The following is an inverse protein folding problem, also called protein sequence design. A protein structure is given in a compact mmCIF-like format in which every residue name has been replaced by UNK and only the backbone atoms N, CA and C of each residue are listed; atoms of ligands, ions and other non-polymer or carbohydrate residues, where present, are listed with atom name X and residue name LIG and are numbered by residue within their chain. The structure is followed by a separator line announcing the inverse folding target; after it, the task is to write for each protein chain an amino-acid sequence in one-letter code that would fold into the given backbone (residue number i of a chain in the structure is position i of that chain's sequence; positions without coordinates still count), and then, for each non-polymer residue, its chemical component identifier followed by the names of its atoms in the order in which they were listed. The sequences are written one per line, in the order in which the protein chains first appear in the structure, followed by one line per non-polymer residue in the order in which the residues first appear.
data_IF_489386250947
#
_entry.id   IF_489386250947
#
_cell.length_a   1.000
_cell.length_b   1.000
_cell.length_c   1.000
_cell.angle_alpha   90.00
_cell.angle_beta   90.00
_cell.angle_gamma   90.00
#
_symmetry.space_group_name_H-M   'P 1'
#
loop_
_entity.id
_entity.type
_entity.pdbx_description
1 polymer ?
#
# COMPACT_ATOMS: atom_id res chain seq x y z
N UNK A 1 -4.97 2.90 -13.87
CA UNK A 1 -4.41 1.89 -12.83
C UNK A 1 -4.47 2.84 -11.45
N UNK A 2 -4.83 3.14 -10.65
CA UNK A 2 -4.21 3.82 -9.32
C UNK A 2 -3.21 3.07 -8.99
N UNK A 3 -2.30 4.10 -9.03
CA UNK A 3 -0.84 3.74 -8.28
C UNK A 3 -0.16 4.29 -7.13
N UNK A 4 -1.54 4.80 -6.03
CA UNK A 4 -0.50 5.60 -5.00
C UNK A 4 -1.92 5.14 -4.19
N UNK A 5 -1.46 5.06 -2.52
CA UNK A 5 -2.40 4.47 -1.87
C UNK A 5 -1.99 4.87 -0.32
N UNK A 6 -3.31 5.76 0.07
CA UNK A 6 -3.26 5.74 1.68
C UNK A 6 -2.53 5.13 2.91
N UNK A 7 -1.82 5.48 3.43
CA UNK A 7 -1.63 4.52 4.60
C UNK A 7 -2.94 3.18 5.25
N UNK A 8 -3.87 4.05 5.19
CA UNK A 8 -5.45 2.84 5.60
C UNK A 8 -5.82 2.05 4.00
N UNK A 9 -5.65 2.64 3.04
CA UNK A 9 -5.74 1.56 1.84
C UNK A 9 -4.59 0.88 2.03
N UNK A 10 -3.70 0.87 2.16
CA UNK A 10 -2.27 -0.28 2.25
C UNK A 10 -3.09 -0.80 3.76
N UNK A 11 -3.12 -0.85 4.81
CA UNK A 11 -3.42 -1.54 6.07
C UNK A 11 -4.98 -2.38 5.36
N UNK A 12 -5.62 -1.72 4.70
CA UNK A 12 -6.98 -2.61 4.36
C UNK A 12 -6.62 -3.95 3.09
N UNK A 13 -5.31 -3.73 2.59
CA UNK A 13 -4.76 -4.23 1.27
C UNK A 13 -4.14 -5.69 1.86
N UNK A 14 -3.42 -5.79 3.09
CA UNK A 14 -2.75 -6.30 3.83
C UNK A 14 -3.31 -6.67 5.00
N UNK A 15 -4.58 -6.54 5.40
CA UNK A 15 -5.59 -6.95 6.30
C UNK A 15 -4.62 -6.46 7.29
N UNK A 16 -4.03 -5.20 7.82
CA UNK A 16 -2.80 -4.92 8.99
C UNK A 16 -3.52 -3.08 8.95
N UNK A 17 -3.29 -3.39 10.53
CA UNK A 17 -4.01 -1.93 10.83
C UNK A 17 -3.17 -0.45 10.45
N UNK A 18 -3.67 0.54 10.28
CA UNK A 18 -2.74 1.70 9.93
C UNK A 18 -0.89 2.31 10.63
N UNK A 19 -1.36 1.49 11.99
CA UNK A 19 -0.06 1.91 13.30
C UNK A 19 0.88 0.79 12.72
N UNK A 20 0.93 -0.33 12.33
CA UNK A 20 1.19 -1.48 11.63
C UNK A 20 2.29 -1.32 10.44
N UNK A 21 1.27 -1.09 9.72
CA UNK A 21 2.04 0.17 7.85
C UNK A 21 3.05 0.79 8.36
N UNK A 22 2.67 1.72 9.13
CA UNK A 22 3.67 3.39 9.92
C UNK A 22 4.92 2.88 10.46
N UNK A 23 4.68 1.05 11.48
CA UNK A 23 5.88 0.69 11.57
C UNK A 23 6.86 -0.15 10.86
N UNK A 24 5.88 -0.92 9.82
CA UNK A 24 7.08 -0.73 8.25
C UNK A 24 7.74 0.04 8.07
N UNK A 25 7.04 1.35 7.68
CA UNK A 25 8.07 2.51 7.23
C UNK A 25 9.25 2.63 8.49
N UNK A 26 8.46 2.77 9.48
CA UNK A 26 9.76 3.50 10.60
C UNK A 26 11.05 2.17 10.76
N UNK A 27 10.50 1.33 10.75
CA UNK A 27 11.89 0.02 10.41
C UNK A 27 12.04 -0.21 9.10
N UNK A 28 12.02 0.88 8.05
CA UNK A 28 12.61 1.06 6.61
C UNK A 28 12.11 -0.26 5.42
N UNK A 29 11.39 -1.15 6.25
CA UNK A 29 10.85 -2.49 5.09
C UNK A 29 9.73 -2.03 4.05
N UNK A 30 8.92 -1.12 4.26
CA UNK A 30 8.15 -0.02 3.20
C UNK A 30 8.44 1.45 3.24
N UNK A 31 8.82 1.58 1.96
CA UNK A 31 9.15 3.03 2.00
C UNK A 31 7.66 3.75 1.39
N UNK A 32 7.57 5.62 0.86
CA UNK A 32 6.69 5.87 1.39
C UNK A 32 6.78 7.44 0.47
N UNK A 33 6.13 8.12 -0.07
CA UNK A 33 6.17 9.23 -1.49
C UNK A 33 5.51 10.25 -0.22
N UNK A 34 5.75 11.52 -0.29
CA UNK A 34 4.94 12.70 0.16
C UNK A 34 4.62 13.18 -1.52
N UNK A 35 3.01 13.32 -0.98
CA UNK A 35 2.30 13.72 -2.54
C UNK A 35 1.06 14.53 -2.10
N UNK A 36 1.05 15.96 -2.53
CA UNK A 36 0.24 16.91 -1.77
C UNK A 36 -0.01 17.23 -0.22
N UNK A 37 1.00 17.04 0.65
CA UNK A 37 1.42 16.82 1.88
C UNK A 37 1.38 15.83 2.15
N UNK A 38 0.81 14.57 1.52
CA UNK A 38 0.34 13.72 2.79
C UNK A 38 1.23 12.46 1.88
N UNK A 39 1.24 11.32 3.08
CA UNK A 39 2.36 10.39 2.82
C UNK A 39 1.31 9.34 1.77
N UNK A 40 1.92 8.86 0.89
CA UNK A 40 1.27 7.73 -0.20
C UNK A 40 2.34 7.07 -0.09
N UNK A 41 1.83 4.97 -0.65
CA UNK A 41 2.73 4.26 -0.89
C UNK A 41 2.46 4.18 -2.30
N UNK A 42 3.29 4.29 -3.16
CA UNK A 42 2.94 3.61 -4.42
C UNK A 42 3.10 2.07 -4.72
N UNK A 43 2.30 1.92 -5.80
CA UNK A 43 2.43 0.46 -6.34
C UNK A 43 3.98 -0.13 -6.57
N UNK A 44 4.95 0.72 -6.76
CA UNK A 44 6.27 0.43 -6.68
C UNK A 44 6.49 0.62 -5.34
N UNK A 45 6.64 1.09 -4.03
CA UNK A 45 7.03 0.69 -2.76
C UNK A 45 5.90 -0.74 -2.57
N UNK A 46 5.23 -1.14 -2.73
CA UNK A 46 4.76 -2.31 -2.48
C UNK A 46 5.29 -3.06 -3.04
N UNK A 47 5.68 -3.24 -4.52
CA UNK A 47 6.43 -3.89 -5.02
C UNK A 47 7.42 -4.72 -4.73
N UNK A 48 8.38 -3.58 -4.11
CA UNK A 48 9.84 -3.83 -3.18
C UNK A 48 9.48 -4.33 -1.73
N UNK A 49 8.48 -3.99 -1.60
CA UNK A 49 8.09 -4.98 0.06
C UNK A 49 7.69 -6.49 -0.33
N UNK A 50 7.16 -6.74 -1.10
CA UNK A 50 6.41 -8.00 -1.18
C UNK A 50 6.41 -8.61 -2.36
N UNK A 51 6.97 -7.84 -3.52
CA UNK A 51 7.20 -8.49 -4.58
C UNK A 51 5.85 -8.24 -5.99
N UNK A 52 6.50 -7.96 -7.06
CA UNK A 52 5.18 -7.93 -8.08
C UNK A 52 3.95 -8.79 -8.37
N UNK A 53 3.97 -9.81 -8.17
CA UNK A 53 2.82 -10.91 -8.29
C UNK A 53 2.17 -10.97 -6.80
N UNK A 54 2.43 -10.66 -5.92
CA UNK A 54 1.96 -10.22 -4.72
C UNK A 54 1.31 -9.06 -4.56
N UNK A 55 1.65 -7.94 -4.80
CA UNK A 55 0.97 -6.60 -4.98
C UNK A 55 0.31 -6.70 -6.29
N UNK A 56 0.24 -6.93 -6.98
CA UNK A 56 -0.89 -7.37 -8.25
C UNK A 56 -1.62 -7.50 -7.69
N UNK A 57 -2.35 -8.70 -7.21
CA UNK A 57 -2.82 -9.45 -6.37
C UNK A 57 -3.85 -8.90 -5.48
N UNK A 58 -3.22 -8.70 -4.58
CA UNK A 58 -3.81 -7.69 -3.24
C UNK A 58 -4.49 -6.14 -4.22
N UNK A 59 -3.97 -5.64 -4.92
CA UNK A 59 -4.27 -4.64 -5.45
C UNK A 59 -5.25 -4.39 -6.39
N UNK A 60 -5.58 -5.58 -6.72
CA UNK A 60 -6.69 -6.25 -8.07
C UNK A 60 -7.85 -6.25 -7.08
N UNK A 61 -7.57 -7.47 -5.95
CA UNK A 61 -8.74 -7.96 -5.18
C UNK A 61 -9.22 -6.41 -4.44
N UNK A 62 -8.70 -5.66 -3.70
CA UNK A 62 -9.06 -4.39 -3.29
C UNK A 62 -9.98 -3.31 -4.28
N UNK A 63 -9.14 -3.53 -5.79
CA UNK A 63 -9.57 -2.15 -6.39
C UNK A 63 -11.31 -3.28 -6.73
N UNK A 64 -11.14 -4.41 -7.24
CA UNK A 64 -12.45 -5.55 -7.64
C UNK A 64 -13.77 -5.34 -6.54
N UNK A 65 -13.20 -5.07 -4.90
CA UNK A 65 -13.78 -5.36 -4.33
C UNK A 65 -15.27 -3.95 -3.99
N UNK A 66 -14.23 -2.91 -4.76
CA UNK A 66 -14.55 -1.46 -5.01
C UNK A 66 -15.97 -1.07 -5.93
N UNK A 67 -16.10 -2.26 -6.77
CA UNK A 67 -16.98 -2.29 -8.18
C UNK A 67 -18.47 -2.81 -7.36
N UNK A 68 -18.58 -3.17 -6.29
CA UNK A 68 -19.85 -4.59 -6.11
C UNK A 68 -21.21 -3.70 -5.65
#
# INVERSE_FOLDING_TARGET
MRSMFSLEEVGEMLDMKTSEVEREIESGHLTYSFHDGEKRITLYDLEKYMGAEQTRKITQDYLGEGEG
#
